data_IF_150174585237
#
_entry.id   IF_150174585237
#
_cell.length_a   1.000
_cell.length_b   1.000
_cell.length_c   1.000
_cell.angle_alpha   90.00
_cell.angle_beta   90.00
_cell.angle_gamma   90.00
#
_symmetry.space_group_name_H-M   'P 1'
#
loop_
_entity.id
_entity.type
_entity.pdbx_description
1 polymer ?
#
# COMPACT_ATOMS: atom_id res chain seq x y z
N UNK A 1 -19.01 46.68 -29.33
CA UNK A 1 -19.45 46.24 -28.32
C UNK A 1 -20.25 44.79 -27.90
N UNK A 2 -21.49 44.64 -28.18
CA UNK A 2 -22.22 43.46 -27.88
C UNK A 2 -21.64 42.00 -28.61
N UNK A 3 -20.52 41.99 -28.83
CA UNK A 3 -19.98 40.72 -29.53
C UNK A 3 -18.67 40.64 -28.82
N UNK A 4 -18.45 41.72 -28.50
CA UNK A 4 -16.65 41.84 -27.56
C UNK A 4 -17.26 41.43 -25.84
N UNK A 5 -18.27 41.89 -25.61
CA UNK A 5 -19.04 41.59 -24.36
C UNK A 5 -19.56 40.16 -24.18
N UNK A 6 -20.23 39.42 -25.29
CA UNK A 6 -20.72 38.09 -25.24
C UNK A 6 -19.43 37.20 -24.90
N UNK A 7 -17.91 37.48 -26.00
CA UNK A 7 -16.71 36.97 -25.86
C UNK A 7 -16.14 37.04 -24.18
N UNK A 8 -16.51 38.22 -23.64
CA UNK A 8 -16.21 38.71 -22.19
C UNK A 8 -16.82 38.03 -21.44
N UNK A 9 -17.82 37.62 -21.44
CA UNK A 9 -18.33 36.87 -20.77
C UNK A 9 -18.35 35.21 -21.11
N UNK A 10 -17.84 34.60 -22.02
CA UNK A 10 -17.73 33.32 -22.17
C UNK A 10 -16.28 33.26 -21.62
N UNK A 11 -15.58 33.77 -21.66
CA UNK A 11 -14.04 33.96 -20.54
C UNK A 11 -14.04 34.54 -19.27
N UNK A 12 -15.28 34.51 -18.71
CA UNK A 12 -15.09 36.05 -17.51
C UNK A 12 -14.21 35.29 -16.75
N UNK A 13 -13.41 36.12 -15.56
CA UNK A 13 -12.66 36.20 -14.71
C UNK A 13 -11.71 34.93 -15.22
N UNK A 14 -11.17 34.11 -16.69
CA UNK A 14 -10.53 33.79 -17.27
C UNK A 14 -10.71 32.19 -16.99
N UNK A 15 -12.25 32.03 -17.14
CA UNK A 15 -12.88 30.82 -17.35
C UNK A 15 -12.99 30.60 -15.53
N UNK A 16 -12.67 31.11 -14.26
CA UNK A 16 -12.73 31.36 -13.23
C UNK A 16 -13.96 31.28 -12.31
N UNK A 17 -14.77 32.42 -13.35
CA UNK A 17 -15.95 33.16 -12.91
C UNK A 17 -17.22 32.52 -13.68
N UNK A 18 -18.29 32.70 -12.87
CA UNK A 18 -19.51 32.53 -14.11
C UNK A 18 -20.89 33.26 -13.34
N UNK A 19 -21.53 33.55 -14.07
CA UNK A 19 -23.17 34.42 -13.31
C UNK A 19 -23.93 33.52 -12.32
N UNK A 20 -24.01 34.28 -11.52
CA UNK A 20 -25.05 33.71 -10.57
C UNK A 20 -26.83 34.12 -10.91
N UNK A 21 -27.48 33.12 -10.47
CA UNK A 21 -28.91 33.85 -10.65
C UNK A 21 -29.88 34.06 -9.48
N UNK A 22 -28.89 34.60 -8.49
CA UNK A 22 -29.68 35.36 -7.03
C UNK A 22 -30.44 36.51 -7.64
N UNK A 23 -31.50 36.92 -6.64
CA UNK A 23 -32.12 38.14 -7.44
C UNK A 23 -31.07 39.58 -7.61
N UNK A 24 -30.05 39.63 -6.98
CA UNK A 24 -29.32 40.91 -6.83
C UNK A 24 -28.72 40.81 -8.24
N UNK A 25 -28.45 39.30 -8.39
CA UNK A 25 -27.33 39.17 -9.47
C UNK A 25 -28.08 39.62 -10.74
N UNK A 26 -29.34 39.37 -10.97
CA UNK A 26 -30.58 39.11 -11.88
C UNK A 26 -30.46 41.16 -11.92
N UNK A 27 -30.54 41.49 -11.20
CA UNK A 27 -30.64 43.27 -11.26
C UNK A 27 -29.58 43.75 -11.93
N UNK A 28 -28.39 43.27 -11.63
CA UNK A 28 -27.33 43.92 -12.11
C UNK A 28 -27.34 43.49 -13.46
N UNK A 29 -27.19 42.22 -13.71
CA UNK A 29 -27.29 41.86 -15.55
C UNK A 29 -28.49 42.62 -16.06
N UNK A 30 -29.62 42.94 -15.48
CA UNK A 30 -30.60 43.52 -16.50
C UNK A 30 -30.04 44.64 -16.55
N UNK A 31 -29.19 45.95 -15.24
CA UNK A 31 -28.60 47.03 -15.72
C UNK A 31 -27.66 46.86 -16.66
N UNK A 32 -26.36 46.50 -16.75
CA UNK A 32 -25.38 45.71 -17.62
C UNK A 32 -25.91 45.67 -18.35
N UNK A 33 -26.90 44.89 -18.95
CA UNK A 33 -27.22 44.44 -20.55
C UNK A 33 -28.54 44.49 -21.27
N UNK A 34 -28.71 46.30 -20.79
CA UNK A 34 -29.26 47.02 -21.60
C UNK A 34 -29.59 46.93 -23.10
N UNK A 35 -30.99 46.56 -23.55
CA UNK A 35 -31.13 45.76 -25.21
C UNK A 35 -30.18 47.24 -26.33
N UNK A 36 -30.33 48.40 -25.65
CA UNK A 36 -29.79 49.28 -26.32
C UNK A 36 -28.16 49.73 -26.41
N UNK A 37 -27.94 49.02 -27.47
CA UNK A 37 -26.14 49.80 -27.39
C UNK A 37 -26.08 50.80 -27.85
N UNK A 38 -24.69 51.62 -27.53
CA UNK A 38 -24.32 52.72 -28.05
C UNK A 38 -23.91 52.72 -29.27
N UNK A 39 -24.38 53.74 -29.90
CA UNK A 39 -23.47 54.05 -31.58
C UNK A 39 -22.00 54.24 -32.03
N UNK A 40 -22.09 55.08 -30.49
CA UNK A 40 -20.25 55.47 -30.36
C UNK A 40 -20.14 55.75 -29.69
N UNK A 41 -18.54 55.75 -28.90
CA UNK A 41 -17.82 56.00 -27.61
C UNK A 41 -18.05 56.85 -26.68
N UNK A 42 -18.75 57.73 -27.47
CA UNK A 42 -19.41 59.37 -25.95
C UNK A 42 -21.11 59.32 -26.10
N UNK A 43 -21.57 57.84 -26.67
CA UNK A 43 -22.89 58.24 -26.70
C UNK A 43 -23.69 57.23 -25.18
N UNK A 44 -24.56 58.25 -24.44
CA UNK A 44 -24.97 57.59 -23.49
C UNK A 44 -26.46 58.34 -23.33
N UNK A 45 -26.96 58.62 -24.62
CA UNK A 45 -28.45 58.80 -24.77
C UNK A 45 -29.11 57.93 -23.82
N UNK A 46 -29.08 56.59 -24.50
CA UNK A 46 -30.43 55.61 -24.19
C UNK A 46 -30.07 55.11 -22.79
N UNK A 47 -28.47 55.12 -22.14
CA UNK A 47 -27.75 54.21 -21.22
C UNK A 47 -26.67 54.20 -21.31
N UNK A 48 -26.16 54.37 -19.68
CA UNK A 48 -25.30 55.09 -19.46
C UNK A 48 -24.06 53.99 -19.56
N UNK A 49 -23.48 54.10 -20.26
CA UNK A 49 -22.12 53.29 -20.34
C UNK A 49 -21.27 52.47 -19.38
N UNK A 50 -21.24 53.17 -18.41
CA UNK A 50 -20.65 52.64 -17.31
C UNK A 50 -21.22 51.59 -16.24
N UNK A 51 -23.12 51.43 -16.46
CA UNK A 51 -23.63 50.75 -16.08
C UNK A 51 -23.14 48.65 -16.90
N UNK A 52 -23.04 49.37 -17.87
CA UNK A 52 -22.28 48.28 -18.84
C UNK A 52 -21.02 47.04 -17.68
N UNK A 53 -20.69 47.83 -16.82
CA UNK A 53 -19.56 47.24 -16.04
C UNK A 53 -20.48 46.18 -14.66
N UNK A 54 -21.71 46.73 -14.56
CA UNK A 54 -22.09 46.63 -13.10
C UNK A 54 -22.47 44.36 -13.27
N UNK A 55 -22.01 44.04 -14.43
CA UNK A 55 -22.53 42.26 -14.50
C UNK A 55 -21.05 42.48 -13.53
N UNK A 56 -20.40 42.78 -13.00
CA UNK A 56 -19.24 42.45 -12.25
C UNK A 56 -19.84 41.93 -10.82
N UNK A 57 -20.47 42.57 -10.47
CA UNK A 57 -21.68 42.48 -9.23
C UNK A 57 -22.81 40.95 -9.33
N UNK A 58 -22.86 40.18 -10.36
CA UNK A 58 -23.68 38.88 -10.90
C UNK A 58 -22.00 38.09 -10.80
N UNK A 59 -20.89 38.42 -10.94
CA UNK A 59 -19.64 37.29 -11.18
C UNK A 59 -19.54 36.61 -10.01
N UNK A 60 -19.61 35.09 -9.62
CA UNK A 60 -19.03 34.58 -8.37
C UNK A 60 -17.90 33.35 -9.04
N UNK A 61 -17.31 32.83 -8.15
CA UNK A 61 -16.69 32.38 -8.31
C UNK A 61 -16.85 30.87 -8.04
N UNK A 62 -17.29 29.40 -9.00
CA UNK A 62 -17.43 28.76 -8.57
C UNK A 62 -16.55 27.54 -9.63
N UNK A 63 -15.33 27.96 -9.65
CA UNK A 63 -14.11 27.10 -10.42
C UNK A 63 -13.69 26.14 -9.20
N UNK A 64 -13.68 24.77 -9.71
CA UNK A 64 -12.60 24.02 -9.08
C UNK A 64 -11.60 23.39 -9.36
N UNK A 65 -10.21 23.40 -9.04
CA UNK A 65 -9.72 22.76 -9.20
C UNK A 65 -8.78 21.66 -8.29
N UNK A 66 -8.77 20.50 -8.70
CA UNK A 66 -7.95 19.55 -8.04
C UNK A 66 -6.07 19.59 -7.90
N UNK A 67 -5.92 19.62 -6.21
CA UNK A 67 -4.30 19.27 -6.39
C UNK A 67 -4.22 18.29 -5.43
N UNK A 68 -2.68 17.24 -5.99
CA UNK A 68 -2.55 16.88 -5.18
C UNK A 68 -1.72 17.08 -4.16
N UNK A 69 -2.17 16.03 -3.21
CA UNK A 69 -1.39 16.51 -1.74
C UNK A 69 0.34 15.94 -1.15
N UNK A 70 0.56 15.34 -2.55
CA UNK A 70 2.24 14.41 -1.99
C UNK A 70 2.79 15.95 -3.41
N UNK A 71 2.72 16.04 -4.40
CA UNK A 71 3.06 16.69 -5.02
C UNK A 71 2.97 18.16 -4.87
N UNK A 72 1.72 18.81 -4.52
CA UNK A 72 1.27 20.39 -4.69
C UNK A 72 1.12 20.68 -5.72
N UNK A 73 0.74 20.00 -6.87
CA UNK A 73 0.98 20.13 -8.27
C UNK A 73 -0.75 20.24 -8.97
N UNK A 74 -1.47 21.62 -9.49
CA UNK A 74 -2.70 20.99 -10.28
C UNK A 74 -2.80 19.81 -10.48
N UNK A 75 -3.58 19.10 -10.32
CA UNK A 75 -4.23 17.82 -11.44
C UNK A 75 -4.98 17.34 -11.88
N UNK A 76 -5.78 16.76 -12.94
CA UNK A 76 -7.18 16.39 -13.48
C UNK A 76 -7.69 15.68 -12.73
N UNK A 77 -8.52 15.18 -12.04
CA UNK A 77 -9.65 14.52 -11.46
C UNK A 77 -10.81 14.62 -12.42
N UNK A 78 -11.64 13.14 -12.24
CA UNK A 78 -13.05 13.06 -12.44
C UNK A 78 -13.63 13.48 -11.22
N UNK A 79 -14.59 14.58 -11.12
CA UNK A 79 -15.66 14.64 -10.00
C UNK A 79 -17.03 14.04 -10.38
N UNK A 80 -17.96 13.59 -9.62
CA UNK A 80 -19.57 13.48 -9.74
C UNK A 80 -19.90 14.37 -8.71
N UNK A 81 -20.84 15.22 -9.11
CA UNK A 81 -21.34 16.37 -9.00
C UNK A 81 -23.01 16.20 -9.03
N UNK A 82 -23.50 15.88 -8.01
CA UNK A 82 -25.09 15.39 -7.66
C UNK A 82 -25.43 16.75 -7.63
N UNK A 83 -26.63 17.18 -7.98
CA UNK A 83 -27.91 18.47 -7.48
C UNK A 83 -28.95 17.82 -7.40
N UNK A 84 -29.61 18.60 -6.31
CA UNK A 84 -30.83 18.15 -5.69
C UNK A 84 -32.11 18.21 -6.76
N UNK A 85 -32.74 17.69 -5.79
CA UNK A 85 -34.07 17.67 -6.91
C UNK A 85 -35.08 19.03 -6.74
N UNK A 86 -35.52 19.59 -7.66
CA UNK A 86 -36.23 20.75 -8.06
C UNK A 86 -37.32 20.37 -8.25
N UNK A 87 -38.21 21.33 -8.49
CA UNK A 87 -39.74 21.40 -9.07
C UNK A 87 -39.63 21.07 -10.67
N UNK A 88 -38.85 21.36 -11.45
CA UNK A 88 -38.77 21.26 -12.44
C UNK A 88 -37.47 19.82 -13.03
N UNK A 89 -36.84 19.37 -11.70
CA UNK A 89 -35.68 18.44 -12.54
C UNK A 89 -35.56 17.14 -11.38
N UNK A 90 -35.98 15.92 -11.40
CA UNK A 90 -35.37 14.91 -9.91
C UNK A 90 -33.89 15.24 -10.26
N UNK A 91 -33.52 14.61 -9.11
CA UNK A 91 -32.11 14.44 -8.71
C UNK A 91 -31.14 13.71 -9.63
N UNK A 92 -30.40 14.41 -10.14
CA UNK A 92 -29.10 13.81 -10.89
C UNK A 92 -28.28 14.39 -10.60
N UNK A 93 -27.06 13.06 -11.04
CA UNK A 93 -25.95 13.17 -11.01
C UNK A 93 -25.22 13.14 -12.08
N UNK A 94 -23.98 13.78 -12.55
CA UNK A 94 -23.04 14.13 -13.64
C UNK A 94 -21.39 14.24 -13.40
N UNK A 95 -20.65 13.21 -14.12
CA UNK A 95 -19.10 13.51 -14.13
C UNK A 95 -18.67 14.65 -15.19
N UNK A 96 -17.65 15.12 -14.33
CA UNK A 96 -17.05 16.14 -14.75
C UNK A 96 -15.30 15.88 -14.80
N UNK A 97 -14.59 16.60 -15.21
CA UNK A 97 -13.45 16.45 -15.38
C UNK A 97 -12.45 17.61 -14.48
N UNK A 98 -11.96 17.43 -13.25
CA UNK A 98 -11.14 19.26 -12.96
C UNK A 98 -10.03 19.86 -13.89
N UNK A 99 -9.92 21.21 -13.72
CA UNK A 99 -10.50 22.07 -13.71
C UNK A 99 -11.89 21.96 -13.93
N UNK A 100 -13.33 22.49 -13.47
CA UNK A 100 -14.13 23.09 -14.32
C UNK A 100 -14.79 23.77 -13.45
N UNK A 101 -16.39 23.97 -13.54
CA UNK A 101 -17.01 24.76 -12.89
C UNK A 101 -18.47 24.37 -12.07
N UNK A 102 -18.53 24.51 -11.00
CA UNK A 102 -19.62 23.67 -10.20
C UNK A 102 -21.08 24.85 -10.32
N UNK A 103 -22.36 23.51 -10.34
CA UNK A 103 -23.29 24.26 -10.38
C UNK A 103 -23.44 25.83 -9.02
N UNK A 104 -24.51 26.31 -9.22
CA UNK A 104 -24.48 26.58 -7.97
C UNK A 104 -24.87 26.40 -6.86
N UNK A 105 -24.46 27.02 -5.65
CA UNK A 105 -24.22 26.09 -4.72
C UNK A 105 -25.74 26.43 -3.98
N UNK A 106 -27.21 26.61 -4.48
CA UNK A 106 -28.30 26.57 -3.93
C UNK A 106 -29.23 25.23 -4.25
N UNK A 107 -28.51 24.47 -5.49
CA UNK A 107 -29.19 23.35 -5.90
C UNK A 107 -27.83 22.22 -6.02
N UNK A 108 -26.81 22.35 -5.22
CA UNK A 108 -25.90 21.38 -5.50
C UNK A 108 -25.98 20.38 -3.62
N UNK A 109 -25.93 19.20 -3.93
CA UNK A 109 -25.97 18.59 -2.62
C UNK A 109 -24.72 17.60 -2.34
N UNK A 110 -23.86 17.13 -3.15
CA UNK A 110 -22.33 16.52 -3.67
C UNK A 110 -21.73 16.81 -4.27
N UNK A 111 -20.26 16.46 -4.11
CA UNK A 111 -19.48 16.47 -4.76
C UNK A 111 -18.23 15.54 -4.58
N UNK A 112 -17.93 14.57 -5.39
CA UNK A 112 -17.78 13.14 -5.30
C UNK A 112 -16.27 13.25 -6.29
N UNK A 113 -14.93 13.01 -5.59
CA UNK A 113 -14.24 12.64 -6.17
C UNK A 113 -14.11 11.26 -6.84
N UNK A 114 -14.70 10.80 -8.06
CA UNK A 114 -14.40 9.32 -8.86
C UNK A 114 -13.74 9.28 -9.41
N UNK A 115 -13.06 7.74 -9.72
CA UNK A 115 -12.42 7.17 -10.33
C UNK A 115 -11.26 6.37 -9.72
N UNK A 116 -10.45 5.13 -10.40
CA UNK A 116 -9.80 4.31 -9.89
C UNK A 116 -8.55 5.12 -9.12
N UNK A 117 -8.01 6.02 -9.70
CA UNK A 117 -6.72 6.25 -9.84
C UNK A 117 -6.54 7.40 -8.19
N UNK A 118 -7.29 8.02 -7.88
CA UNK A 118 -7.50 8.82 -6.64
C UNK A 118 -8.26 8.36 -5.34
N UNK A 119 -8.16 8.46 -4.33
CA UNK A 119 -8.70 8.19 -3.03
C UNK A 119 -10.27 8.69 -3.33
N UNK A 120 -11.20 7.98 -3.31
CA UNK A 120 -12.81 8.63 -2.86
C UNK A 120 -12.69 9.57 -2.13
N UNK A 121 -13.29 10.58 -2.19
CA UNK A 121 -14.13 11.51 -1.03
C UNK A 121 -15.07 12.52 -0.97
N UNK A 122 -16.09 11.99 -0.41
CA UNK A 122 -17.41 12.39 -0.89
C UNK A 122 -17.46 13.87 0.36
N UNK A 123 -18.05 15.29 -0.53
CA UNK A 123 -18.11 16.28 0.44
C UNK A 123 -19.65 16.45 0.11
N UNK A 124 -20.34 15.86 1.47
CA UNK A 124 -21.67 16.50 1.05
C UNK A 124 -21.75 18.17 1.76
N UNK A 125 -23.14 18.50 0.67
CA UNK A 125 -23.29 20.12 1.19
C UNK A 125 -24.43 20.91 1.31
N UNK A 126 -24.76 21.77 2.40
CA UNK A 126 -26.14 21.82 2.56
C UNK A 126 -26.14 23.06 1.72
N UNK A 127 -27.48 22.55 0.90
CA UNK A 127 -28.20 23.36 -0.13
C UNK A 127 -28.39 25.05 0.54
N UNK A 128 -27.66 25.85 -0.20
CA UNK A 128 -27.56 27.46 0.82
C UNK A 128 -27.86 28.44 -0.33
N UNK A 129 -28.30 30.02 -0.12
CA UNK A 129 -28.76 31.29 -1.31
C UNK A 129 -27.91 32.01 -0.85
N UNK A 130 -26.28 31.02 -0.81
CA UNK A 130 -25.49 32.18 -0.33
C UNK A 130 -24.33 31.85 -1.44
N UNK A 131 -23.05 32.57 -1.87
CA UNK A 131 -22.37 33.10 -2.85
C UNK A 131 -21.56 31.70 -2.36
N UNK A 132 -20.68 31.27 -3.34
CA UNK A 132 -19.92 29.92 -2.66
C UNK A 132 -18.76 29.96 -1.64
N UNK A 133 -17.56 31.46 -2.22
CA UNK A 133 -16.51 31.60 -1.01
C UNK A 133 -17.06 32.75 -1.27
N UNK A 134 -15.90 33.21 0.05
CA UNK A 134 -15.60 34.96 -0.30
C UNK A 134 -14.33 34.96 -0.21
N UNK A 135 -13.55 36.06 -0.14
CA UNK A 135 -11.98 36.22 0.07
C UNK A 135 -11.70 36.23 1.49
N UNK A 136 -10.95 34.85 2.14
CA UNK A 136 -10.78 34.86 3.48
C UNK A 136 -11.50 34.15 4.49
N UNK A 137 -12.52 33.56 3.92
CA UNK A 137 -13.43 32.49 4.79
C UNK A 137 -12.58 31.46 5.28
N UNK A 138 -12.49 31.12 6.56
CA UNK A 138 -12.08 29.88 6.82
C UNK A 138 -12.46 28.59 7.11
N UNK A 139 -14.00 28.60 6.50
CA UNK A 139 -14.74 27.88 6.78
C UNK A 139 -15.22 27.11 5.44
N UNK A 140 -14.72 27.54 4.52
CA UNK A 140 -15.06 26.93 3.13
C UNK A 140 -15.04 25.76 2.92
N UNK A 141 -15.65 24.85 1.86
CA UNK A 141 -15.25 23.43 2.24
C UNK A 141 -14.33 23.20 0.95
N UNK A 142 -14.04 24.35 0.28
CA UNK A 142 -13.21 23.76 -1.20
C UNK A 142 -12.40 24.93 -1.12
N UNK A 143 -11.55 25.78 -0.15
CA UNK A 143 -10.40 26.30 0.27
C UNK A 143 -9.76 27.68 -1.07
N UNK A 144 -11.48 28.27 -1.23
CA UNK A 144 -11.55 29.08 -2.15
C UNK A 144 -11.37 28.58 -3.35
N UNK A 145 -11.92 27.39 -3.74
CA UNK A 145 -11.73 26.36 -4.89
C UNK A 145 -10.57 25.58 -5.82
N UNK A 146 -9.93 25.06 -4.23
CA UNK A 146 -9.20 24.20 -4.38
C UNK A 146 -9.18 23.07 -3.60
N UNK A 147 -9.25 21.79 -4.44
CA UNK A 147 -9.66 20.36 -3.57
C UNK A 147 -8.23 19.58 -3.53
N UNK A 148 -8.21 19.22 -2.68
CA UNK A 148 -6.43 18.28 -1.96
C UNK A 148 -7.13 17.11 -2.32
N UNK A 149 -6.62 16.36 -3.32
CA UNK A 149 -6.65 15.11 -3.13
C UNK A 149 -5.66 14.04 -3.52
N UNK A 150 -5.46 12.78 -2.75
CA UNK A 150 -4.65 11.85 -3.03
C UNK A 150 -4.61 10.81 -3.68
N UNK A 151 -3.23 10.55 -4.86
CA UNK A 151 -3.39 9.49 -5.65
C UNK A 151 -2.89 8.47 -4.76
N UNK A 152 -3.29 7.03 -5.64
CA UNK A 152 -2.87 5.70 -5.11
C UNK A 152 -1.52 5.61 -5.82
N UNK A 153 -1.12 4.85 -5.14
CA UNK A 153 0.15 4.02 -5.49
C UNK A 153 -0.54 3.42 -6.30
N UNK A 154 0.33 3.10 -7.57
CA UNK A 154 0.32 2.02 -8.78
C UNK A 154 -0.51 3.02 -10.05
N UNK A 155 -0.74 4.34 -9.72
CA UNK A 155 -1.86 4.81 -10.76
C UNK A 155 -0.81 6.16 -10.84
N UNK A 156 -0.80 6.15 -12.26
CA UNK A 156 -0.14 7.42 -12.73
C UNK A 156 -1.18 8.71 -13.31
N UNK A 157 -0.79 9.89 -12.95
CA UNK A 157 -1.79 10.95 -13.01
C UNK A 157 -2.22 10.92 -14.51
N UNK A 158 -3.26 11.81 -14.78
CA UNK A 158 -4.09 11.59 -15.83
C UNK A 158 -3.42 12.41 -17.26
N UNK A 159 -2.28 13.33 -16.81
CA UNK A 159 -1.46 14.02 -17.65
C UNK A 159 -0.33 12.74 -18.42
N UNK A 160 0.20 12.18 -17.40
CA UNK A 160 1.19 11.13 -18.06
C UNK A 160 0.51 9.66 -18.37
N UNK A 161 -0.45 9.54 -18.19
CA UNK A 161 -2.11 8.27 -18.43
C UNK A 161 -2.93 8.50 -18.44
N UNK A 162 -3.46 9.35 -19.96
CA UNK A 162 -5.09 9.63 -20.23
C UNK A 162 -5.80 8.27 -20.34
N UNK A 163 -5.26 7.25 -20.33
CA UNK A 163 -6.37 5.93 -20.40
C UNK A 163 -6.77 4.94 -19.28
N UNK A 164 -5.17 5.10 -18.25
CA UNK A 164 -5.11 4.19 -17.06
C UNK A 164 -4.66 2.58 -17.15
N UNK A 165 -4.06 2.23 -18.35
CA UNK A 165 -3.42 1.12 -18.75
C UNK A 165 -2.32 0.25 -17.59
N UNK A 166 -2.96 -0.35 -16.37
CA UNK A 166 -3.06 -0.96 -15.26
C UNK A 166 -1.38 -1.92 -16.15
N UNK A 167 -1.74 -1.88 -17.06
CA UNK A 167 -0.62 -3.27 -17.90
C UNK A 167 0.47 -2.57 -18.57
N UNK A 168 0.51 -1.11 -18.61
CA UNK A 168 1.89 -0.47 -18.42
C UNK A 168 3.10 -0.88 -17.24
N UNK A 169 2.49 -0.63 -16.13
CA UNK A 169 3.34 -1.32 -14.97
C UNK A 169 3.55 -3.20 -15.33
N UNK A 170 2.62 -3.75 -15.15
CA UNK A 170 3.04 -5.39 -15.20
C UNK A 170 4.13 -5.50 -16.50
N UNK A 171 3.56 -4.89 -17.84
CA UNK A 171 4.67 -5.24 -18.98
C UNK A 171 6.05 -4.71 -18.65
N UNK A 172 6.24 -3.50 -18.40
CA UNK A 172 7.42 -2.99 -17.97
C UNK A 172 7.92 -3.58 -16.76
N UNK A 173 7.76 -3.97 -15.64
CA UNK A 173 8.22 -5.13 -14.69
C UNK A 173 8.40 -6.50 -15.27
N UNK A 174 7.90 -6.86 -16.08
CA UNK A 174 7.85 -8.03 -16.41
C UNK A 174 9.00 -7.97 -17.63
N UNK A 175 8.96 -7.31 -18.27
CA UNK A 175 10.68 -6.74 -18.97
C UNK A 175 11.38 -6.71 -18.17
N UNK A 176 11.22 -6.02 -17.07
CA UNK A 176 13.16 -5.51 -16.16
C UNK A 176 12.90 -7.39 -15.50
N UNK A 177 11.93 -7.70 -14.97
CA UNK A 177 12.25 -9.02 -14.13
C UNK A 177 13.10 -9.92 -15.38
N UNK A 178 12.56 -10.44 -16.53
CA UNK A 178 12.85 -11.19 -17.84
C UNK A 178 14.50 -10.69 -18.14
N UNK A 179 14.66 -9.63 -18.37
CA UNK A 179 16.13 -9.06 -18.43
C UNK A 179 17.04 -9.47 -17.15
N UNK A 180 16.76 -9.32 -15.58
CA UNK A 180 17.62 -10.19 -14.84
C UNK A 180 17.90 -11.40 -15.01
N UNK A 181 16.55 -11.70 -15.25
CA UNK A 181 17.20 -13.80 -15.74
C UNK A 181 17.87 -13.99 -16.89
N UNK A 182 17.69 -13.12 -17.87
CA UNK A 182 18.71 -13.36 -19.12
C UNK A 182 19.90 -12.92 -19.43
N UNK A 183 20.35 -11.78 -18.51
CA UNK A 183 21.51 -11.27 -18.23
C UNK A 183 22.86 -12.03 -17.55
N UNK A 184 22.45 -13.41 -17.18
CA UNK A 184 23.87 -14.09 -16.76
C UNK A 184 24.33 -14.75 -18.27
N UNK A 185 23.97 -14.96 -19.27
CA UNK A 185 24.31 -15.25 -20.29
C UNK A 185 25.26 -14.45 -21.33
N UNK A 186 24.63 -13.24 -21.51
CA UNK A 186 25.26 -12.25 -22.66
C UNK A 186 25.65 -10.97 -21.80
N UNK A 187 26.99 -11.02 -21.13
CA UNK A 187 27.68 -9.97 -21.12
C UNK A 187 28.44 -9.71 -22.02
N UNK A 188 28.50 -9.76 -22.83
CA UNK A 188 29.55 -9.99 -24.69
C UNK A 188 29.24 -9.31 -25.48
N UNK A 189 28.59 -8.24 -25.84
CA UNK A 189 28.10 -7.27 -27.09
C UNK A 189 28.09 -6.00 -26.73
N UNK A 190 28.74 -4.95 -26.98
CA UNK A 190 28.85 -3.50 -27.20
C UNK A 190 28.02 -2.32 -26.13
N UNK A 191 28.90 -2.09 -26.32
CA UNK A 191 28.69 -0.80 -25.72
C UNK A 191 28.30 0.33 -26.82
N UNK A 192 26.77 0.40 -26.98
CA UNK A 192 26.18 1.26 -27.89
C UNK A 192 24.98 1.72 -27.00
N UNK A 193 24.74 2.86 -26.58
CA UNK A 193 23.87 3.94 -25.09
C UNK A 193 22.40 3.70 -25.77
N UNK A 194 21.94 2.75 -25.91
CA UNK A 194 20.48 2.68 -26.53
C UNK A 194 19.46 3.69 -25.83
N UNK A 195 18.93 4.65 -26.20
CA UNK A 195 17.81 5.24 -26.04
C UNK A 195 16.26 4.51 -25.88
N UNK A 196 16.32 3.31 -24.86
CA UNK A 196 15.26 3.10 -24.36
C UNK A 196 15.37 1.79 -23.27
N UNK A 197 16.28 1.58 -22.51
CA UNK A 197 16.04 1.15 -21.44
C UNK A 197 15.39 1.88 -20.04
N UNK A 198 14.05 2.25 -20.27
CA UNK A 198 13.30 2.96 -18.55
C UNK A 198 13.95 2.01 -17.41
N UNK A 199 14.56 2.35 -16.73
CA UNK A 199 15.36 1.96 -15.52
C UNK A 199 14.57 2.26 -14.57
N UNK A 200 13.99 1.41 -13.55
CA UNK A 200 13.32 0.98 -12.52
C UNK A 200 12.86 2.09 -11.84
N UNK A 201 13.49 3.13 -11.16
CA UNK A 201 13.31 4.10 -10.85
C UNK A 201 12.23 5.03 -11.48
N UNK A 202 12.57 5.10 -12.74
CA UNK A 202 11.87 6.25 -13.53
C UNK A 202 10.60 5.63 -13.59
N UNK A 203 10.17 3.70 -13.86
CA UNK A 203 9.13 3.25 -13.98
C UNK A 203 8.22 3.51 -12.55
N UNK A 204 8.77 3.88 -11.67
CA UNK A 204 8.41 3.46 -10.39
C UNK A 204 7.90 5.06 -9.62
N UNK A 205 8.50 6.16 -9.85
CA UNK A 205 8.16 7.38 -10.11
C UNK A 205 7.33 7.83 -10.81
N UNK A 206 7.02 7.39 -11.94
CA UNK A 206 5.82 7.58 -12.73
C UNK A 206 4.45 7.20 -11.99
N UNK A 207 4.47 5.75 -11.10
CA UNK A 207 3.56 5.05 -11.15
C UNK A 207 3.03 5.36 -8.91
N UNK A 208 4.36 5.72 -8.53
CA UNK A 208 4.33 6.46 -7.16
C UNK A 208 4.75 7.78 -6.90
N UNK A 209 4.47 8.64 -5.95
CA UNK A 209 4.93 9.76 -5.71
C UNK A 209 5.81 9.59 -3.75
N UNK A 210 5.60 7.75 -3.38
CA UNK A 210 6.32 7.50 -2.53
C UNK A 210 7.61 8.07 -2.76
N UNK A 211 8.37 8.74 -1.79
CA UNK A 211 9.82 8.55 -1.53
C UNK A 211 10.63 7.63 -1.45
N UNK A 212 9.67 6.86 -0.63
CA UNK A 212 10.58 5.54 -0.05
C UNK A 212 10.61 4.54 -1.12
N UNK A 213 9.83 4.53 -1.90
CA UNK A 213 9.57 3.29 -3.07
C UNK A 213 10.72 3.53 -3.91
N UNK A 214 10.65 4.96 -4.35
CA UNK A 214 11.92 5.55 -5.43
C UNK A 214 13.13 5.47 -5.12
N UNK A 215 13.43 5.49 -3.95
CA UNK A 215 14.88 5.59 -3.40
C UNK A 215 15.36 4.04 -2.88
N UNK A 216 13.59 3.12 -2.76
CA UNK A 216 14.26 1.65 -2.38
C UNK A 216 14.67 1.42 -3.95
N UNK A 217 13.53 1.34 -5.53
CA UNK A 217 14.23 1.36 -6.70
C UNK A 217 15.42 1.31 -7.28
N UNK A 218 15.80 2.94 -6.52
CA UNK A 218 16.88 3.10 -6.89
C UNK A 218 18.48 2.09 -5.95
N UNK A 219 18.11 1.75 -4.96
CA UNK A 219 19.56 1.28 -4.15
C UNK A 219 19.30 -0.25 -4.15
N UNK A 220 18.02 -1.21 -4.42
CA UNK A 220 17.92 -2.31 -4.68
C UNK A 220 17.40 -3.04 -5.69
N UNK A 221 17.49 -2.30 -6.56
CA UNK A 221 16.69 -3.00 -7.97
C UNK A 221 17.76 -2.26 -9.04
N UNK A 222 18.74 -1.31 -8.80
CA UNK A 222 19.43 -0.67 -10.01
C UNK A 222 20.64 -2.09 -9.91
N UNK A 223 21.09 -2.71 -11.36
CA UNK A 223 21.70 -3.69 -11.77
C UNK A 223 23.10 -2.53 -11.89
N UNK A 224 23.08 -1.53 -11.48
CA UNK A 224 24.40 -1.04 -11.31
C UNK A 224 25.26 -1.54 -10.01
N UNK A 225 24.67 -1.83 -9.20
CA UNK A 225 24.67 -2.54 -7.51
C UNK A 225 25.29 -3.90 -7.66
N UNK A 226 24.57 -4.56 -8.84
CA UNK A 226 24.41 -5.95 -8.63
C UNK A 226 25.64 -6.83 -7.96
N UNK A 227 26.95 -6.09 -7.86
CA UNK A 227 28.17 -6.73 -7.99
C UNK A 227 28.03 -7.05 -6.39
N UNK A 228 27.00 -6.27 -5.30
CA UNK A 228 27.12 -6.72 -4.34
C UNK A 228 26.58 -7.37 -3.32
N UNK A 229 25.03 -7.88 -4.31
CA UNK A 229 23.74 -8.31 -4.04
C UNK A 229 23.85 -9.81 -4.63
N UNK A 230 23.44 -10.71 -3.74
CA UNK A 230 22.78 -12.01 -4.02
C UNK A 230 21.84 -12.10 -5.74
N UNK A 231 21.80 -12.51 -6.44
CA UNK A 231 20.78 -11.82 -7.68
C UNK A 231 19.47 -12.49 -7.18
N UNK A 232 19.28 -13.79 -6.54
CA UNK A 232 17.97 -14.12 -5.72
C UNK A 232 17.39 -12.73 -4.69
N UNK A 233 18.50 -11.99 -3.57
CA UNK A 233 17.89 -11.25 -3.32
C UNK A 233 17.27 -9.55 -3.99
N UNK A 234 17.70 -9.43 -5.56
CA UNK A 234 17.74 -8.51 -6.19
C UNK A 234 16.53 -8.67 -6.83
N UNK A 235 15.99 -10.23 -7.45
CA UNK A 235 14.97 -10.35 -7.91
C UNK A 235 13.67 -10.55 -6.70
N UNK A 236 14.06 -10.93 -6.29
CA UNK A 236 12.96 -10.89 -4.66
C UNK A 236 12.52 -9.50 -4.07
N UNK A 237 13.78 -8.24 -4.17
CA UNK A 237 13.51 -6.96 -3.99
C UNK A 237 12.59 -6.35 -5.04
N UNK A 238 12.40 -7.04 -6.55
CA UNK A 238 11.73 -6.62 -7.97
C UNK A 238 10.54 -7.19 -7.85
N UNK A 239 9.93 -8.19 -7.55
CA UNK A 239 8.86 -8.96 -7.10
C UNK A 239 7.87 -8.17 -6.27
N UNK A 240 8.64 -7.72 -5.04
CA UNK A 240 7.75 -7.32 -3.67
C UNK A 240 7.80 -5.55 -4.27
N UNK A 241 8.74 -4.86 -4.59
CA UNK A 241 8.45 -3.71 -5.26
C UNK A 241 6.90 -3.92 -6.17
N UNK A 242 7.03 -4.49 -6.63
CA UNK A 242 5.97 -4.87 -7.71
C UNK A 242 4.76 -4.93 -7.47
N UNK A 243 4.56 -5.90 -6.20
CA UNK A 243 3.44 -5.95 -5.33
C UNK A 243 2.93 -5.07 -4.76
N UNK A 244 3.82 -4.43 -3.49
CA UNK A 244 3.46 -3.26 -3.21
C UNK A 244 2.84 -1.98 -3.91
N UNK A 245 3.61 -1.69 -4.89
CA UNK A 245 3.01 -0.84 -5.70
C UNK A 245 1.79 -1.19 -7.12
N UNK A 246 1.58 -2.36 -6.97
CA UNK A 246 0.33 -3.14 -7.64
C UNK A 246 -0.60 -3.00 -6.63
N UNK A 247 -0.72 -3.14 -5.63
CA UNK A 247 -2.10 -3.30 -4.47
C UNK A 247 -1.78 -1.70 -2.96
N UNK A 248 -1.31 -1.35 -3.97
CA UNK A 248 -0.97 0.37 -2.98
C UNK A 248 -0.93 0.07 -1.59
N UNK A 249 0.37 -0.66 -1.23
CA UNK A 249 0.85 -0.70 0.42
C UNK A 249 2.37 -0.35 0.16
N UNK A 250 2.74 0.36 0.07
CA UNK A 250 4.41 0.59 0.18
C UNK A 250 5.07 0.63 1.48
N UNK A 251 4.05 0.69 2.61
CA UNK A 251 4.40 0.47 4.09
C UNK A 251 5.06 -1.15 4.22
N UNK A 252 4.07 -2.00 3.46
CA UNK A 252 4.54 -3.64 3.15
C UNK A 252 5.93 -3.78 3.31
N UNK A 253 6.98 -3.33 2.29
CA UNK A 253 7.98 -3.46 1.71
C UNK A 253 9.10 -3.56 2.87
N UNK A 254 8.80 -2.71 3.81
CA UNK A 254 9.17 -3.16 5.37
C UNK A 254 9.21 -4.63 5.70
N UNK A 255 8.30 -5.06 6.01
CA UNK A 255 7.52 -6.13 6.62
C UNK A 255 8.36 -7.17 5.90
N UNK A 256 8.39 -6.95 4.42
CA UNK A 256 8.19 -8.56 3.27
C UNK A 256 10.41 -8.29 3.63
N UNK A 257 11.07 -7.27 3.53
CA UNK A 257 12.17 -7.02 3.92
C UNK A 257 12.76 -7.77 5.26
N UNK A 258 11.87 -7.11 6.31
CA UNK A 258 12.09 -8.02 7.44
C UNK A 258 12.07 -9.60 7.48
N UNK A 259 10.99 -9.73 6.85
CA UNK A 259 10.69 -11.23 6.83
C UNK A 259 11.69 -12.42 6.36
N UNK A 260 12.44 -11.44 5.24
CA UNK A 260 13.61 -12.08 4.20
C UNK A 260 14.90 -12.36 5.07
N UNK A 261 15.00 -11.47 5.71
CA UNK A 261 16.10 -10.92 6.01
C UNK A 261 16.21 -12.00 7.29
N UNK A 262 15.28 -12.07 8.26
CA UNK A 262 14.95 -13.21 9.19
C UNK A 262 15.47 -14.38 8.48
N UNK A 263 14.99 -14.88 8.01
CA UNK A 263 15.06 -16.10 7.38
C UNK A 263 16.57 -16.43 6.73
N UNK A 264 17.18 -15.19 5.96
CA UNK A 264 18.70 -15.46 5.59
C UNK A 264 19.25 -15.37 6.36
N UNK A 265 19.15 -14.69 7.34
CA UNK A 265 19.81 -14.31 8.73
C UNK A 265 20.50 -15.99 9.73
N UNK A 266 18.94 -16.35 9.74
CA UNK A 266 19.09 -17.99 10.47
C UNK A 266 19.36 -18.61 9.67
N UNK A 267 19.28 -18.82 8.15
CA UNK A 267 20.30 -19.50 7.30
C UNK A 267 21.78 -19.32 7.23
N UNK A 268 22.53 -18.28 7.01
CA UNK A 268 23.97 -17.82 7.36
C UNK A 268 24.33 -18.38 8.91
N UNK A 269 23.37 -17.60 9.88
CA UNK A 269 24.07 -18.38 11.59
C UNK A 269 24.18 -20.34 10.79
N UNK A 270 23.03 -20.11 10.56
CA UNK A 270 23.42 -22.13 10.59
C UNK A 270 24.71 -22.76 9.56
N UNK A 271 24.49 -21.89 8.64
CA UNK A 271 25.70 -22.23 7.23
C UNK A 271 27.23 -21.67 8.03
N UNK A 272 27.32 -20.83 8.04
CA UNK A 272 28.76 -20.26 8.37
C UNK A 272 29.11 -19.78 9.59
N UNK A 273 28.09 -20.07 11.00
CA UNK A 273 28.37 -20.32 12.27
C UNK A 273 28.76 -19.13 13.01
N UNK A 274 28.93 -17.96 12.22
CA UNK A 274 28.71 -16.25 12.94
C UNK A 274 27.69 -16.01 13.38
N UNK A 275 27.61 -15.69 14.61
CA UNK A 275 26.19 -15.31 15.19
C UNK A 275 26.19 -13.96 14.94
N UNK A 276 25.61 -13.25 14.53
CA UNK A 276 25.27 -12.15 14.16
C UNK A 276 24.07 -10.75 15.18
N UNK A 277 22.90 -11.90 15.18
CA UNK A 277 22.04 -11.57 16.21
C UNK A 277 21.35 -13.07 16.61
N UNK A 278 21.17 -13.17 17.74
CA UNK A 278 20.41 -14.04 19.13
C UNK A 278 19.40 -13.98 19.25
N UNK A 279 18.35 -13.78 18.55
CA UNK A 279 17.05 -13.48 19.34
C UNK A 279 15.56 -14.29 18.59
N UNK A 280 15.44 -14.85 19.74
CA UNK A 280 14.26 -15.90 19.40
C UNK A 280 13.01 -15.41 19.41
N UNK A 281 12.84 -13.78 19.34
CA UNK A 281 11.86 -13.28 18.74
C UNK A 281 11.56 -13.36 17.34
N UNK A 282 12.31 -12.91 16.67
CA UNK A 282 12.42 -13.35 15.06
C UNK A 282 11.51 -14.57 14.72
N UNK A 283 11.26 -15.67 15.63
CA UNK A 283 10.63 -16.92 14.60
C UNK A 283 8.84 -16.50 15.75
N UNK A 284 9.06 -16.06 16.65
CA UNK A 284 7.85 -15.33 17.08
C UNK A 284 6.91 -14.63 15.99
N UNK A 285 7.52 -13.71 14.93
CA UNK A 285 6.96 -12.92 14.09
C UNK A 285 6.84 -13.77 12.99
N UNK A 286 7.40 -14.78 12.63
CA UNK A 286 7.34 -15.29 11.73
C UNK A 286 5.94 -16.27 11.77
N UNK A 287 5.99 -16.88 12.58
CA UNK A 287 4.90 -17.46 13.64
C UNK A 287 3.69 -16.74 13.39
N UNK A 288 3.54 -15.63 14.36
CA UNK A 288 2.51 -14.68 13.97
C UNK A 288 1.95 -14.63 12.54
N UNK A 289 2.81 -14.08 11.86
CA UNK A 289 2.84 -13.98 10.60
C UNK A 289 1.90 -15.62 9.11
N UNK A 290 2.21 -16.61 9.66
CA UNK A 290 1.96 -17.78 9.60
C UNK A 290 0.24 -18.14 10.66
N UNK A 291 0.15 -17.65 11.51
CA UNK A 291 -1.38 -17.84 12.06
C UNK A 291 -2.59 -16.65 11.51
N UNK A 292 -1.65 -15.28 11.17
CA UNK A 292 -2.64 -14.36 10.48
C UNK A 292 -2.91 -15.88 8.51
N UNK A 293 -2.23 -15.89 8.22
CA UNK A 293 -2.55 -16.66 7.27
C UNK A 293 -3.21 -17.83 7.48
N UNK A 294 -3.02 -18.75 8.14
CA UNK A 294 -3.83 -19.65 8.52
C UNK A 294 -5.81 -19.09 8.85
N UNK A 295 -5.56 -17.94 10.21
CA UNK A 295 -7.19 -17.18 9.85
C UNK A 295 -7.48 -17.07 8.76
N UNK A 296 -6.91 -16.42 7.77
CA UNK A 296 -7.39 -16.05 6.41
C UNK A 296 -8.00 -16.97 5.26
N UNK A 297 -7.15 -17.71 5.34
CA UNK A 297 -7.45 -19.18 4.76
C UNK A 297 -8.80 -19.67 5.57
N UNK A 298 -8.77 -20.38 6.58
CA UNK A 298 -9.95 -20.63 7.37
C UNK A 298 -11.22 -19.25 7.33
N UNK A 299 -11.11 -18.73 6.76
CA UNK A 299 -12.60 -17.63 6.54
C UNK A 299 -12.26 -16.59 7.80
N UNK A 300 -11.50 -17.01 9.06
CA UNK A 300 -11.76 -16.40 10.45
C UNK A 300 -11.67 -14.76 9.73
N UNK A 301 -10.93 -14.52 9.04
CA UNK A 301 -10.56 -13.01 8.62
C UNK A 301 -11.11 -13.07 7.23
N UNK A 302 -12.08 -11.89 7.44
CA UNK A 302 -12.87 -11.19 6.29
C UNK A 302 -12.09 -9.72 5.44
N UNK A 303 -11.14 -10.11 4.87
CA UNK A 303 -10.57 -8.69 4.29
C UNK A 303 -11.47 -8.23 2.85
N UNK A 304 -12.32 -7.46 2.95
CA UNK A 304 -12.45 -6.90 1.04
C UNK A 304 -11.62 -7.08 0.46
N UNK A 305 -10.70 -6.30 0.38
CA UNK A 305 -9.20 -6.42 -0.66
C UNK A 305 -8.22 -7.83 -0.22
N UNK A 306 -8.50 -9.22 -0.10
CA UNK A 306 -7.83 -9.96 0.32
C UNK A 306 -6.75 -10.08 1.35
N UNK A 307 -6.04 -10.93 1.23
CA UNK A 307 -4.71 -11.00 2.40
C UNK A 307 -3.67 -9.90 2.03
N UNK A 308 -3.07 -9.50 3.25
CA UNK A 308 -2.11 -8.20 3.63
C UNK A 308 -1.00 -8.88 3.08
N UNK A 309 -0.24 -10.08 3.65
CA UNK A 309 0.95 -10.18 2.88
C UNK A 309 0.30 -11.77 1.48
N UNK A 310 1.13 -11.92 0.72
CA UNK A 310 1.51 -13.25 0.03
C UNK A 310 1.54 -14.82 0.87
N UNK A 311 0.54 -15.63 0.76
CA UNK A 311 0.65 -16.92 1.11
C UNK A 311 1.79 -17.77 0.73
N UNK A 312 1.96 -17.37 -0.56
CA UNK A 312 3.03 -18.62 -1.47
C UNK A 312 4.25 -17.86 -0.53
N UNK A 313 4.19 -16.63 -0.28
CA UNK A 313 5.88 -16.28 0.37
C UNK A 313 5.85 -16.49 1.47
N UNK A 314 4.87 -16.51 2.38
CA UNK A 314 4.80 -16.67 4.03
C UNK A 314 5.13 -18.47 4.27
N UNK A 315 4.55 -19.28 2.82
CA UNK A 315 4.77 -20.70 3.09
C UNK A 315 6.12 -21.16 2.60
N UNK A 316 7.36 -20.04 1.84
CA UNK A 316 7.85 -20.36 1.64
C UNK A 316 9.20 -20.46 2.64
N UNK A 317 9.21 -19.19 2.85
CA UNK A 317 9.48 -18.95 4.27
C UNK A 317 9.15 -19.78 5.47
N UNK A 318 8.26 -20.68 5.88
CA UNK A 318 7.89 -21.77 6.20
C UNK A 318 8.91 -23.03 5.80
N UNK A 319 8.71 -23.14 4.52
CA UNK A 319 9.62 -24.47 4.58
C UNK A 319 10.69 -24.36 4.45
N UNK A 320 11.33 -22.92 4.31
CA UNK A 320 12.93 -22.82 4.61
C UNK A 320 13.40 -22.70 5.97
N UNK A 321 12.95 -22.27 6.76
CA UNK A 321 12.56 -22.71 8.15
C UNK A 321 12.70 -24.29 8.82
N UNK A 322 11.73 -24.61 7.97
CA UNK A 322 11.94 -25.91 8.62
C UNK A 322 12.64 -26.99 8.38
N UNK A 323 13.21 -27.18 6.84
CA UNK A 323 14.45 -27.19 6.19
C UNK A 323 15.97 -26.79 7.18
N UNK A 324 15.98 -25.37 7.60
CA UNK A 324 17.04 -25.25 8.53
C UNK A 324 17.08 -25.90 9.43
N UNK A 325 15.96 -26.27 10.55
CA UNK A 325 15.97 -27.21 11.41
C UNK A 325 15.92 -28.85 11.68
N UNK A 326 15.97 -28.92 10.07
CA UNK A 326 16.02 -30.75 10.24
C UNK A 326 17.69 -30.77 10.25
N UNK A 327 18.20 -30.05 9.23
CA UNK A 327 19.57 -30.03 8.72
C UNK A 327 20.70 -30.60 10.06
N UNK A 328 20.45 -30.54 11.57
CA UNK A 328 21.21 -30.86 12.12
C UNK A 328 20.81 -32.06 13.15
N UNK A 329 22.09 -33.35 13.12
CA UNK A 329 21.80 -34.31 13.58
C UNK A 329 22.14 -33.57 15.56
N UNK A 330 22.96 -32.76 15.69
CA UNK A 330 23.20 -32.07 16.85
C UNK A 330 22.50 -31.51 17.65
N UNK A 331 21.62 -30.84 16.69
CA UNK A 331 20.07 -30.70 17.54
C UNK A 331 18.99 -31.41 18.50
N UNK A 332 19.09 -32.39 17.22
CA UNK A 332 18.27 -33.94 18.17
C UNK A 332 18.99 -34.53 19.26
N UNK A 333 20.36 -34.52 19.63
CA UNK A 333 21.17 -34.39 20.97
C UNK A 333 21.13 -33.65 21.56
N UNK A 334 20.94 -32.15 21.72
CA UNK A 334 20.46 -31.32 22.55
C UNK A 334 19.31 -31.05 22.81
N UNK A 335 17.93 -31.20 22.20
CA UNK A 335 16.98 -31.48 22.26
C UNK A 335 16.61 -32.97 23.29
N UNK A 336 17.50 -33.79 22.98
CA UNK A 336 16.97 -35.14 23.97
C UNK A 336 17.39 -34.47 25.24
N UNK A 337 18.81 -34.03 25.56
CA UNK A 337 19.43 -33.49 26.71
C UNK A 337 18.57 -32.47 27.41
N UNK A 338 17.81 -31.54 26.43
CA UNK A 338 16.91 -30.71 26.99
C UNK A 338 15.79 -30.78 28.06
N UNK A 339 15.22 -31.88 27.32
CA UNK A 339 13.90 -32.60 27.47
C UNK A 339 14.48 -33.42 28.83
N UNK A 340 14.84 -34.29 28.92
CA UNK A 340 15.63 -35.25 30.20
C UNK A 340 16.26 -34.50 31.11
N UNK A 341 17.29 -33.81 31.23
CA UNK A 341 17.71 -32.95 32.21
C UNK A 341 17.46 -31.61 32.29
N UNK A 342 16.43 -30.56 31.51
CA UNK A 342 16.21 -29.36 31.78
C UNK A 342 17.48 -28.56 31.25
N UNK A 343 18.60 -28.89 31.46
CA UNK A 343 19.84 -28.07 31.00
C UNK A 343 19.47 -27.69 29.52
N UNK A 344 19.76 -26.44 29.36
CA UNK A 344 20.41 -26.11 28.03
C UNK A 344 22.05 -26.37 27.62
N UNK A 345 22.41 -26.42 26.54
CA UNK A 345 23.53 -26.77 26.49
C UNK A 345 24.78 -25.50 26.78
N UNK A 346 25.23 -26.13 27.64
CA UNK A 346 26.36 -25.77 28.66
C UNK A 346 27.75 -26.02 28.41
N UNK A 347 29.00 -25.31 27.74
CA UNK A 347 30.34 -25.09 27.13
C UNK A 347 31.10 -26.24 28.01
N UNK A 348 32.25 -26.17 26.95
CA UNK A 348 33.36 -26.55 27.41
C UNK A 348 35.04 -26.04 26.44
N UNK A 349 35.01 -25.52 25.39
CA UNK A 349 35.79 -25.22 24.30
C UNK A 349 35.38 -24.54 22.94
N UNK A 350 36.13 -23.22 23.43
CA UNK A 350 35.88 -21.95 22.56
C UNK A 350 35.33 -21.91 20.80
N UNK A 351 34.61 -20.87 20.60
CA UNK A 351 33.89 -20.76 19.14
C UNK A 351 32.59 -20.86 18.54
N UNK A 352 32.48 -21.86 18.78
CA UNK A 352 31.04 -22.89 18.52
C UNK A 352 29.93 -22.50 19.05
N UNK A 353 29.74 -21.53 20.51
CA UNK A 353 28.97 -22.01 21.50
C UNK A 353 27.81 -21.91 21.66
N UNK A 354 27.64 -20.12 21.11
CA UNK A 354 26.31 -19.70 21.32
C UNK A 354 25.52 -20.14 20.11
N UNK A 355 25.89 -21.06 19.66
CA UNK A 355 25.39 -21.38 17.52
C UNK A 355 24.33 -22.74 18.38
N UNK A 356 24.19 -23.62 19.23
CA UNK A 356 23.73 -24.51 19.50
C UNK A 356 22.80 -24.19 20.45
N UNK A 357 22.25 -23.14 21.19
CA UNK A 357 21.70 -22.88 22.77
C UNK A 357 20.70 -22.01 21.40
N UNK A 358 21.04 -21.15 20.93
CA UNK A 358 20.18 -20.21 19.49
C UNK A 358 19.48 -21.21 18.48
N UNK A 359 20.00 -21.93 18.15
CA UNK A 359 19.00 -23.43 17.71
C UNK A 359 17.81 -24.10 18.22
N UNK A 360 18.26 -24.32 19.53
CA UNK A 360 17.67 -25.07 20.38
C UNK A 360 16.59 -24.08 20.38
N UNK A 361 16.55 -23.07 20.90
CA UNK A 361 15.70 -21.67 21.46
C UNK A 361 14.68 -21.79 20.15
N UNK A 362 15.18 -21.81 19.03
CA UNK A 362 14.25 -21.54 17.72
C UNK A 362 13.34 -22.79 17.55
N UNK A 363 13.89 -23.89 17.57
CA UNK A 363 13.09 -25.31 17.42
C UNK A 363 11.83 -25.13 18.24
N UNK A 364 12.54 -25.32 19.65
CA UNK A 364 11.29 -24.85 20.93
C UNK A 364 10.32 -23.77 20.60
N UNK A 365 10.71 -22.37 20.25
CA UNK A 365 9.48 -21.99 20.04
C UNK A 365 8.85 -22.05 18.56
N UNK A 366 9.65 -22.81 17.83
CA UNK A 366 8.86 -22.67 16.13
C UNK A 366 7.69 -23.67 16.64
N UNK A 367 8.21 -25.15 17.50
CA UNK A 367 7.17 -26.13 17.52
C UNK A 367 6.42 -26.57 18.76
N UNK A 368 6.27 -25.05 19.30
CA UNK A 368 5.57 -24.73 20.62
C UNK A 368 6.13 -25.65 21.67
N UNK A 369 6.82 -26.16 22.26
CA UNK A 369 7.71 -27.20 22.96
C UNK A 369 7.23 -26.72 24.30
N UNK A 370 6.45 -27.77 25.18
CA UNK A 370 6.10 -27.19 26.48
C UNK A 370 7.56 -27.39 27.30
N UNK A 371 7.45 -26.26 28.44
CA UNK A 371 8.61 -26.40 29.13
C UNK A 371 9.27 -28.38 29.79
N UNK A 372 10.37 -28.58 29.76
CA UNK A 372 10.66 -29.55 30.60
C UNK A 372 10.43 -30.44 31.61
N UNK A 373 10.16 -29.56 32.56
CA UNK A 373 8.97 -29.54 33.76
C UNK A 373 7.11 -29.84 33.70
N UNK A 374 7.18 -29.60 32.45
CA UNK A 374 5.67 -29.82 32.47
C UNK A 374 5.65 -31.23 31.29
N UNK A 375 6.58 -31.60 30.77
CA UNK A 375 6.89 -32.75 29.75
C UNK A 375 6.99 -34.02 31.17
N UNK A 376 7.95 -33.92 31.88
CA UNK A 376 7.79 -34.65 32.97
C UNK A 376 7.25 -35.07 33.85
N UNK A 377 6.50 -34.01 34.80
CA UNK A 377 5.47 -34.13 34.83
C UNK A 377 3.95 -35.13 33.94
N UNK A 378 3.87 -35.08 33.00
CA UNK A 378 3.16 -36.02 32.16
C UNK A 378 3.62 -36.85 32.03
N UNK A 379 5.41 -37.49 31.56
CA UNK A 379 5.74 -38.76 31.80
C UNK A 379 5.38 -39.41 32.35
N UNK A 380 5.88 -38.74 33.95
CA UNK A 380 5.56 -39.87 35.02
C UNK A 380 3.68 -40.12 35.50
N UNK A 381 3.20 -39.26 34.85
CA UNK A 381 1.30 -39.74 34.89
C UNK A 381 1.34 -40.41 33.88
N UNK A 382 2.20 -40.74 33.00
CA UNK A 382 1.81 -41.66 32.11
C UNK A 382 2.43 -42.86 32.06
N UNK A 383 3.12 -43.46 32.85
CA UNK A 383 4.52 -44.06 32.86
C UNK A 383 3.24 -45.40 33.31
N UNK A 384 2.17 -45.38 34.75
CA UNK A 384 1.47 -46.17 34.71
C UNK A 384 0.65 -47.09 33.73
N UNK A 385 0.30 -46.16 32.40
CA UNK A 385 -1.04 -46.27 31.78
C UNK A 385 -0.10 -47.13 30.46
N UNK A 386 1.08 -47.33 30.80
CA UNK A 386 1.63 -48.18 29.65
C UNK A 386 1.74 -49.32 29.05
N UNK A 387 0.66 -49.75 28.07
CA UNK A 387 0.27 -50.82 27.06
C UNK A 387 0.53 -50.77 25.65
N UNK A 388 0.54 -49.74 24.86
CA UNK A 388 0.79 -49.19 23.41
C UNK A 388 2.29 -48.85 22.80
N UNK A 389 2.58 -49.40 21.50
CA UNK A 389 3.80 -49.11 21.27
C UNK A 389 4.08 -47.59 20.49
N UNK A 390 3.00 -46.96 20.59
CA UNK A 390 3.18 -45.80 20.64
C UNK A 390 1.99 -43.93 21.32
N UNK A 391 2.69 -43.26 21.99
CA UNK A 391 2.58 -42.26 22.58
C UNK A 391 1.60 -41.28 21.98
N UNK A 392 2.03 -40.84 20.66
CA UNK A 392 1.68 -39.78 19.86
C UNK A 392 0.42 -39.54 20.40
N UNK A 393 -0.95 -40.18 20.04
CA UNK A 393 -2.16 -39.75 20.26
C UNK A 393 -2.27 -39.32 21.24
N UNK A 394 -1.68 -40.00 22.53
CA UNK A 394 -2.30 -39.16 23.72
C UNK A 394 -1.16 -38.23 24.28
N UNK A 395 0.05 -37.96 23.87
CA UNK A 395 0.58 -36.90 23.72
C UNK A 395 -0.19 -35.96 23.01
N UNK A 396 -0.82 -35.78 21.57
CA UNK A 396 -1.36 -34.68 21.11
C UNK A 396 -2.34 -34.13 21.90
N UNK A 397 -3.01 -34.85 22.91
CA UNK A 397 -4.24 -34.86 23.34
C UNK A 397 -3.78 -33.58 24.81
N UNK A 398 -2.43 -33.98 25.33
CA UNK A 398 -1.88 -33.38 26.17
C UNK A 398 -1.46 -32.00 25.92
N UNK A 399 -0.83 -31.99 24.75
CA UNK A 399 -0.07 -30.77 24.36
C UNK A 399 -0.88 -30.37 22.97
N UNK A 400 -2.10 -30.02 22.71
CA UNK A 400 -2.51 -29.96 21.52
C UNK A 400 -2.10 -28.37 20.83
N UNK A 401 -1.04 -27.50 21.10
CA UNK A 401 -0.39 -26.63 20.75
C UNK A 401 0.59 -27.15 20.04
N UNK A 402 1.35 -28.10 20.59
CA UNK A 402 2.73 -28.93 19.69
C UNK A 402 2.46 -29.53 18.20
N UNK A 403 3.35 -28.88 17.58
CA UNK A 403 3.57 -29.53 16.32
C UNK A 403 3.91 -31.19 16.01
N UNK A 404 3.05 -32.08 15.34
CA UNK A 404 3.11 -33.62 15.10
C UNK A 404 4.47 -34.20 15.16
N UNK A 405 5.45 -33.22 14.17
CA UNK A 405 6.67 -33.64 14.16
C UNK A 405 7.52 -33.58 15.60
N UNK A 406 7.40 -32.65 16.29
CA UNK A 406 7.81 -33.02 17.44
C UNK A 406 7.04 -33.77 18.98
N UNK A 407 6.12 -34.23 18.70
CA UNK A 407 5.69 -35.01 19.02
C UNK A 407 5.74 -36.57 19.09
N UNK A 408 6.32 -36.26 17.71
CA UNK A 408 6.76 -37.68 17.49
C UNK A 408 8.78 -38.10 17.97
N UNK A 409 9.16 -36.81 18.26
CA UNK A 409 10.45 -36.80 18.90
C UNK A 409 10.50 -37.22 19.90
N UNK A 410 9.67 -36.66 20.76
CA UNK A 410 8.97 -36.85 22.44
C UNK A 410 8.86 -38.40 22.34
N UNK A 411 8.09 -38.86 22.02
CA UNK A 411 7.75 -40.29 21.91
C UNK A 411 8.77 -41.23 21.18
N UNK A 412 9.57 -40.95 20.59
CA UNK A 412 11.21 -41.83 20.55
C UNK A 412 11.83 -41.63 21.61
N UNK A 413 12.11 -40.05 21.84
CA UNK A 413 12.79 -40.18 23.00
C UNK A 413 12.32 -40.81 24.63
N UNK A 414 11.25 -40.20 25.04
CA UNK A 414 10.63 -41.50 25.83
C UNK A 414 10.46 -42.73 25.67
N UNK A 415 10.18 -43.47 24.68
CA UNK A 415 10.84 -44.98 24.38
C UNK A 415 11.55 -45.74 24.10
N UNK A 416 12.52 -44.89 24.11
CA UNK A 416 14.37 -44.69 24.34
C UNK A 416 14.89 -45.07 25.71
N UNK A 417 14.19 -44.43 26.51
CA UNK A 417 14.45 -44.18 27.90
C UNK A 417 13.55 -45.03 29.27
N UNK A 418 12.72 -45.38 28.28
CA UNK A 418 11.98 -46.82 29.32
C UNK A 418 12.77 -47.94 28.69
N UNK A 419 13.42 -48.16 27.78
CA UNK A 419 14.52 -49.36 27.43
C UNK A 419 15.56 -49.42 27.86
N UNK A 420 15.74 -48.50 28.55
CA UNK A 420 16.82 -48.10 29.76
C UNK A 420 16.80 -48.35 31.05
#
# INVERSE_FOLDING_TARGET
MAVSLAIGFLFLGGGMRTFSTSNSSIAALLISLYPRLPTGPNDNRCHLQAFRHMYVLAAEARWIQTVDVDTGLPVYAPLEITVRETEHYSETSFCEVTPCILPERAILKTVRVCGPRYWPQVIELVPEDKPWWSFGDKNDPFNSGVLYIKRKVGACSYVDDPIGCQSLLSRAMHKVVGLTSLGEYERNTNNNNGLGSITVDQLVSAFSSDPSLIAFAQLCCDPSWSSRFDANFQEFCLQVLFECISKDRPALLQVYLSLYTIVGSMADQVTKGNIIVADSLSVSNLKLALAYNEALLNGRLTTSRGGIVQSIFIGSLQKRLEELLKCSDRLKNDFGNYLISGKWPDNESGDGENHSAVLLSWYLTWYSIPASSVVKKTVEKIKPKLISSSLVPLLRLLFPNTHMNAICEIDKLISSSLIR
#
